data_IF_204268032916
#
_entry.id   IF_204268032916
#
_cell.length_a   1.000
_cell.length_b   1.000
_cell.length_c   1.000
_cell.angle_alpha   90.00
_cell.angle_beta   90.00
_cell.angle_gamma   90.00
#
_symmetry.space_group_name_H-M   'P 1'
#
loop_
_entity.id
_entity.type
_entity.pdbx_description
1 polymer ?
#
# COMPACT_ATOMS: atom_id res chain seq x y z
N UNK A 1 -15.27 -13.15 -9.41
CA UNK A 1 -16.51 -12.61 -9.02
C UNK A 1 -16.20 -11.36 -9.51
N UNK A 2 -16.28 -10.88 -11.09
CA UNK A 2 -16.36 -9.04 -10.96
C UNK A 2 -17.60 -8.90 -11.94
N UNK A 3 -18.76 -8.87 -11.19
CA UNK A 3 -19.94 -8.75 -11.67
C UNK A 3 -20.63 -6.82 -11.83
N UNK A 4 -19.71 -6.39 -11.99
CA UNK A 4 -20.31 -5.10 -11.49
C UNK A 4 -19.46 -4.19 -12.84
N UNK A 5 -19.83 -3.95 -13.49
CA UNK A 5 -18.99 -2.57 -14.58
C UNK A 5 -19.63 -1.70 -13.71
N UNK A 6 -18.61 -1.29 -13.49
CA UNK A 6 -18.64 0.48 -12.67
C UNK A 6 -18.58 1.41 -13.52
N UNK A 7 -17.56 1.29 -14.55
CA UNK A 7 -17.24 1.88 -15.99
C UNK A 7 -18.40 2.58 -16.60
N UNK A 8 -19.16 1.13 -17.00
CA UNK A 8 -20.26 1.45 -17.83
C UNK A 8 -21.85 2.14 -17.23
N UNK A 9 -21.87 2.00 -16.01
CA UNK A 9 -22.64 2.31 -15.05
C UNK A 9 -22.61 3.42 -15.03
N UNK A 10 -21.17 4.26 -14.25
CA UNK A 10 -20.85 5.67 -14.35
C UNK A 10 -20.96 6.22 -16.15
N UNK A 11 -20.66 6.07 -16.90
CA UNK A 11 -20.81 6.48 -18.14
C UNK A 11 -21.86 6.95 -18.40
N UNK A 12 -23.08 5.39 -18.49
CA UNK A 12 -25.13 5.75 -18.58
C UNK A 12 -25.46 7.06 -17.52
N UNK A 13 -24.92 6.92 -16.48
CA UNK A 13 -25.31 7.68 -15.32
C UNK A 13 -24.86 8.98 -16.21
N UNK A 14 -23.78 9.64 -16.48
CA UNK A 14 -23.07 10.85 -16.83
C UNK A 14 -23.67 11.34 -18.42
N UNK A 15 -24.30 10.28 -19.09
CA UNK A 15 -25.34 10.42 -20.58
C UNK A 15 -26.80 10.84 -20.20
N UNK A 16 -26.82 10.32 -19.18
CA UNK A 16 -28.51 11.07 -18.65
C UNK A 16 -28.06 11.68 -18.42
N UNK A 17 -27.48 12.57 -17.31
CA UNK A 17 -27.38 13.62 -16.77
C UNK A 17 -26.79 14.71 -17.77
N UNK A 18 -25.99 14.51 -18.85
CA UNK A 18 -25.83 15.62 -20.19
C UNK A 18 -26.98 15.70 -20.88
N UNK A 19 -27.96 14.52 -20.88
CA UNK A 19 -28.91 14.90 -21.58
C UNK A 19 -30.24 15.49 -20.84
N UNK A 20 -30.09 15.50 -19.76
CA UNK A 20 -31.25 16.66 -18.97
C UNK A 20 -30.55 18.03 -18.93
N UNK A 21 -29.62 18.06 -18.84
CA UNK A 21 -28.59 19.55 -18.88
C UNK A 21 -29.11 20.16 -20.63
N UNK A 22 -29.57 19.39 -21.55
CA UNK A 22 -29.19 19.55 -22.86
C UNK A 22 -30.68 20.18 -22.92
N UNK A 23 -31.84 19.47 -22.62
CA UNK A 23 -33.03 19.13 -22.53
C UNK A 23 -33.45 20.60 -21.51
N UNK A 24 -32.55 21.42 -20.52
CA UNK A 24 -33.14 22.11 -19.99
C UNK A 24 -31.98 23.59 -20.58
N UNK A 25 -31.42 23.35 -21.63
CA UNK A 25 -30.84 24.12 -22.02
C UNK A 25 -29.42 24.92 -21.73
N UNK A 26 -29.36 24.05 -20.33
CA UNK A 26 -27.87 24.63 -19.67
C UNK A 26 -26.52 23.93 -20.19
N UNK A 27 -26.67 22.88 -21.15
CA UNK A 27 -25.56 22.39 -22.21
C UNK A 27 -26.28 22.31 -23.43
N UNK A 28 -24.87 23.20 -23.86
CA UNK A 28 -24.54 23.08 -25.68
C UNK A 28 -23.65 22.37 -25.86
N UNK A 29 -23.07 21.65 -25.01
CA UNK A 29 -22.28 20.46 -26.05
C UNK A 29 -22.78 19.29 -27.00
N UNK A 30 -21.44 18.89 -27.64
CA UNK A 30 -22.51 17.72 -28.88
C UNK A 30 -22.44 16.66 -27.51
N UNK A 31 -23.19 15.10 -28.05
CA UNK A 31 -23.72 14.25 -27.77
C UNK A 31 -22.18 13.63 -26.82
N UNK A 32 -22.75 13.18 -25.59
CA UNK A 32 -21.49 12.80 -24.92
C UNK A 32 -22.00 10.77 -25.41
N UNK A 33 -20.47 10.50 -25.81
CA UNK A 33 -20.43 9.26 -26.20
C UNK A 33 -18.88 9.07 -25.42
N UNK A 34 -19.09 8.20 -25.07
CA UNK A 34 -18.07 7.38 -23.91
C UNK A 34 -17.34 5.81 -24.47
N UNK A 35 -16.14 5.37 -24.17
CA UNK A 35 -15.98 3.81 -24.16
C UNK A 35 -15.17 3.61 -23.47
N UNK A 36 -15.31 2.31 -22.24
CA UNK A 36 -15.02 1.60 -21.49
C UNK A 36 -13.80 0.97 -21.94
N UNK A 37 -12.77 0.97 -20.41
CA UNK A 37 -11.39 0.00 -20.73
C UNK A 37 -11.55 -0.59 -19.48
N UNK A 38 -11.74 -2.32 -19.63
CA UNK A 38 -11.37 -2.61 -17.70
C UNK A 38 -9.95 -3.34 -17.96
N UNK A 39 -9.30 -2.95 -17.47
CA UNK A 39 -7.68 -3.06 -17.85
C UNK A 39 -6.90 -4.42 -16.37
N UNK A 40 -7.08 -5.63 -15.91
CA UNK A 40 -6.76 -6.11 -15.10
C UNK A 40 -6.27 -7.27 -15.26
N UNK A 41 -6.61 -8.58 -15.96
CA UNK A 41 -6.37 -9.51 -16.46
C UNK A 41 -4.92 -9.81 -17.14
N UNK A 42 -4.84 -8.78 -17.74
CA UNK A 42 -3.40 -8.54 -18.88
C UNK A 42 -2.38 -8.50 -18.05
N UNK A 43 -2.38 -6.95 -16.95
CA UNK A 43 -1.72 -6.87 -16.15
C UNK A 43 -1.09 -8.00 -14.94
N UNK A 44 -2.06 -9.01 -14.83
CA UNK A 44 -1.54 -10.14 -13.51
C UNK A 44 -0.26 -11.24 -14.39
N UNK A 45 -0.61 -11.44 -15.37
CA UNK A 45 0.48 -12.20 -15.74
C UNK A 45 1.59 -11.43 -16.55
N UNK A 46 1.82 -10.31 -16.49
CA UNK A 46 2.94 -9.67 -17.64
C UNK A 46 4.37 -10.05 -16.51
N UNK A 47 5.51 -9.65 -17.76
CA UNK A 47 6.80 -9.98 -17.16
C UNK A 47 7.02 -8.91 -15.85
N UNK A 48 7.37 -9.45 -14.87
CA UNK A 48 7.73 -8.29 -13.68
C UNK A 48 8.27 -7.53 -13.84
N UNK A 49 8.37 -5.90 -13.54
CA UNK A 49 9.91 -5.14 -13.24
C UNK A 49 10.58 -5.53 -12.87
N UNK A 50 12.05 -4.93 -13.23
CA UNK A 50 13.48 -5.22 -12.68
C UNK A 50 13.39 -5.06 -11.09
N UNK A 51 12.39 -3.79 -10.76
CA UNK A 51 12.68 -3.96 -9.41
C UNK A 51 11.87 -4.79 -8.63
N UNK A 52 10.48 -5.36 -9.21
CA UNK A 52 9.67 -6.86 -9.14
C UNK A 52 10.52 -8.09 -8.64
N UNK A 53 11.23 -8.67 -9.92
CA UNK A 53 12.06 -9.29 -9.62
C UNK A 53 13.28 -9.78 -8.69
N UNK A 54 13.58 -8.27 -8.27
CA UNK A 54 15.08 -8.13 -7.05
C UNK A 54 14.34 -8.39 -6.02
N UNK A 55 13.23 -7.71 -5.83
CA UNK A 55 12.31 -8.03 -4.40
C UNK A 55 11.96 -9.05 -4.33
N UNK A 56 10.96 -9.76 -5.17
CA UNK A 56 10.67 -11.46 -5.19
C UNK A 56 11.83 -12.49 -4.97
N UNK A 57 12.93 -12.03 -5.42
CA UNK A 57 14.23 -12.88 -5.02
C UNK A 57 14.75 -12.51 -3.89
N UNK A 58 14.84 -11.64 -2.98
CA UNK A 58 15.25 -10.87 -2.50
C UNK A 58 13.89 -11.87 -1.09
N UNK A 59 13.11 -11.59 -1.37
CA UNK A 59 12.32 -12.37 -0.30
C UNK A 59 12.46 -14.15 -0.62
N UNK A 60 12.74 -14.68 -1.20
CA UNK A 60 12.38 -16.05 -1.44
C UNK A 60 13.91 -16.56 -0.40
N UNK A 61 15.00 -15.74 -0.83
CA UNK A 61 16.52 -15.67 -0.18
C UNK A 61 16.18 -15.53 1.08
N UNK A 62 15.62 -14.44 1.72
CA UNK A 62 15.27 -14.33 2.69
C UNK A 62 14.20 -15.45 3.58
N UNK A 63 13.44 -16.40 2.98
CA UNK A 63 12.45 -16.89 3.46
C UNK A 63 13.17 -18.56 3.45
N UNK A 64 14.39 -18.80 3.01
CA UNK A 64 15.03 -19.66 3.00
C UNK A 64 16.04 -19.42 4.08
N UNK A 65 16.72 -18.77 4.34
CA UNK A 65 17.48 -17.97 5.37
C UNK A 65 17.01 -18.40 6.73
N UNK A 66 15.28 -17.91 6.77
CA UNK A 66 14.40 -18.00 7.96
C UNK A 66 14.07 -19.91 8.45
N UNK A 67 13.78 -20.46 7.58
CA UNK A 67 13.79 -22.21 7.41
C UNK A 67 15.28 -22.09 7.79
N UNK A 68 15.89 -22.76 7.52
CA UNK A 68 17.74 -22.91 7.98
C UNK A 68 18.08 -22.39 9.51
N UNK A 69 17.26 -21.09 9.85
CA UNK A 69 17.30 -20.90 11.42
C UNK A 69 16.12 -21.54 12.04
N UNK A 70 15.47 -22.15 11.58
CA UNK A 70 13.88 -23.29 12.04
C UNK A 70 12.98 -22.02 12.35
N UNK A 71 13.01 -21.01 11.53
CA UNK A 71 12.39 -19.70 11.92
C UNK A 71 10.59 -20.24 11.35
N UNK A 72 9.22 -20.20 12.23
CA UNK A 72 8.24 -19.98 11.79
C UNK A 72 7.01 -19.16 12.14
N UNK A 73 6.51 -19.63 11.33
CA UNK A 73 5.28 -18.42 11.80
C UNK A 73 5.64 -16.84 11.17
N UNK A 74 6.73 -16.33 10.67
CA UNK A 74 7.26 -15.18 10.09
C UNK A 74 6.56 -14.38 8.94
N UNK A 75 6.48 -13.10 8.78
CA UNK A 75 5.97 -12.52 7.45
C UNK A 75 7.35 -12.11 7.24
N UNK A 76 7.72 -12.59 5.65
CA UNK A 76 9.08 -12.59 5.28
C UNK A 76 9.29 -10.71 5.27
N UNK A 77 8.56 -10.28 4.33
CA UNK A 77 8.49 -8.68 4.22
C UNK A 77 9.04 -7.99 5.05
N UNK A 78 8.27 -8.14 6.40
CA UNK A 78 8.69 -7.31 7.38
C UNK A 78 9.80 -8.07 8.33
N UNK A 79 9.87 -9.33 8.23
CA UNK A 79 11.01 -10.01 9.17
C UNK A 79 10.07 -10.15 10.53
N UNK A 80 8.88 -9.75 10.57
CA UNK A 80 7.97 -9.86 11.87
C UNK A 80 6.96 -11.60 11.95
N UNK A 81 6.35 -11.67 13.30
CA UNK A 81 5.84 -12.96 13.92
C UNK A 81 4.13 -12.27 12.84
N UNK A 82 3.65 -13.77 12.15
CA UNK A 82 2.21 -12.80 11.27
C UNK A 82 1.20 -12.59 12.46
N UNK A 83 1.08 -12.98 13.75
CA UNK A 83 0.16 -12.79 14.30
C UNK A 83 0.13 -11.68 14.94
N UNK A 84 1.47 -10.31 14.57
CA UNK A 84 1.37 -9.47 14.95
C UNK A 84 0.46 -8.20 14.13
N UNK A 85 0.50 -8.87 12.84
CA UNK A 85 0.09 -7.99 11.33
C UNK A 85 -1.71 -9.03 11.34
N UNK A 86 -2.21 -9.98 12.31
CA UNK A 86 -3.62 -10.42 12.54
C UNK A 86 -4.63 -9.53 13.60
N UNK A 87 -5.89 -8.90 12.94
CA UNK A 87 -7.13 -8.64 13.57
C UNK A 87 -7.79 -9.50 13.60
N UNK A 88 -8.91 -9.18 14.52
CA UNK A 88 -9.91 -10.04 14.57
C UNK A 88 -11.05 -9.58 13.75
N UNK A 89 -11.78 -10.01 12.71
CA UNK A 89 -12.62 -9.59 11.84
C UNK A 89 -13.72 -10.82 11.52
N UNK A 90 -15.54 -10.27 11.59
CA UNK A 90 -15.93 -11.36 11.32
C UNK A 90 -16.46 -11.10 9.67
N UNK A 91 -16.15 -12.20 9.40
CA UNK A 91 -16.43 -12.89 7.90
C UNK A 91 -17.63 -13.91 7.84
N UNK A 92 -18.52 -13.08 6.98
CA UNK A 92 -19.86 -13.80 6.97
C UNK A 92 -20.55 -14.53 8.16
N UNK A 93 -20.61 -13.14 8.91
CA UNK A 93 -20.99 -13.84 10.84
C UNK A 93 -19.80 -14.43 11.51
N UNK A 94 -18.76 -14.59 10.80
CA UNK A 94 -17.62 -15.78 12.15
C UNK A 94 -16.48 -14.82 11.82
N UNK A 95 -16.75 -14.76 13.61
CA UNK A 95 -15.01 -14.18 13.54
C UNK A 95 -14.08 -14.91 13.57
N UNK A 96 -13.43 -14.47 12.66
CA UNK A 96 -11.69 -15.22 12.18
C UNK A 96 -10.58 -13.97 12.30
N UNK A 97 -9.29 -14.68 13.04
CA UNK A 97 -7.90 -14.08 11.98
C UNK A 97 -7.94 -13.53 10.99
N UNK A 98 -7.52 -12.41 10.59
CA UNK A 98 -7.32 -11.57 9.68
C UNK A 98 -6.56 -10.25 9.35
N UNK A 99 -5.78 -10.57 8.53
CA UNK A 99 -4.75 -9.58 8.22
C UNK A 99 -5.44 -7.88 7.43
N UNK A 100 -5.96 -7.42 8.22
CA UNK A 100 -6.68 -5.91 7.76
C UNK A 100 -6.15 -5.46 6.32
N UNK A 101 -6.96 -5.07 5.33
CA UNK A 101 -6.93 -4.34 4.54
C UNK A 101 -6.22 -3.04 4.52
N UNK A 102 -4.75 -2.80 3.97
CA UNK A 102 -4.55 -1.48 4.07
C UNK A 102 -5.04 -0.54 2.72
N UNK A 103 -5.78 0.37 3.09
CA UNK A 103 -6.29 1.44 2.10
C UNK A 103 -5.59 2.76 2.08
N UNK A 104 -6.01 3.02 1.33
CA UNK A 104 -5.34 4.65 0.67
C UNK A 104 -5.25 5.18 1.56
N UNK A 105 -4.25 6.19 2.89
CA UNK A 105 -4.59 7.03 3.79
C UNK A 105 -4.56 8.40 3.06
N UNK A 106 -5.98 9.21 3.02
CA UNK A 106 -6.42 10.16 2.94
C UNK A 106 -5.26 11.21 2.93
N UNK A 107 -4.39 11.25 4.31
CA UNK A 107 -3.38 12.07 4.98
C UNK A 107 -2.55 11.82 4.89
N UNK A 108 -2.06 10.93 3.78
CA UNK A 108 -0.56 10.58 3.31
C UNK A 108 -0.36 11.25 2.18
N UNK A 109 1.36 11.49 1.64
CA UNK A 109 1.98 12.16 0.82
C UNK A 109 1.23 11.46 -0.88
N UNK A 110 1.45 10.94 -0.37
CA UNK A 110 0.92 10.07 -2.39
C UNK A 110 -0.16 10.94 -2.48
N UNK A 111 -1.50 10.46 -1.51
CA UNK A 111 -2.74 10.99 -1.87
C UNK A 111 -2.86 12.75 -1.83
N UNK A 112 -2.06 13.18 -1.17
CA UNK A 112 -2.08 14.97 -0.80
C UNK A 112 -1.00 15.58 -2.28
N UNK A 113 -0.28 14.91 -2.74
CA UNK A 113 0.31 14.71 -4.10
C UNK A 113 -1.05 15.09 -5.01
N UNK A 114 -1.54 14.03 -4.70
CA UNK A 114 -2.60 13.52 -5.83
C UNK A 114 -3.55 15.16 -6.05
N UNK A 115 -4.08 15.08 -4.59
CA UNK A 115 -4.74 16.27 -4.35
C UNK A 115 -4.20 17.74 -4.86
N UNK A 116 -3.22 17.89 -4.55
CA UNK A 116 -2.64 19.12 -4.82
C UNK A 116 -2.45 19.52 -6.33
N UNK A 117 -3.01 18.63 -7.44
CA UNK A 117 -2.89 18.80 -8.95
C UNK A 117 -4.15 18.53 -9.47
N UNK A 118 -4.79 17.25 -8.84
CA UNK A 118 -6.71 16.77 -9.44
C UNK A 118 -7.19 18.37 -10.07
N UNK A 119 -7.24 19.46 -9.46
CA UNK A 119 -7.84 20.44 -10.02
C UNK A 119 -7.45 20.71 -11.20
N UNK A 120 -6.51 20.99 -11.84
CA UNK A 120 -5.37 21.34 -13.01
C UNK A 120 -5.76 20.21 -13.55
N UNK A 121 -5.80 19.13 -13.20
CA UNK A 121 -6.20 17.63 -14.31
C UNK A 121 -7.25 17.66 -15.10
N UNK A 122 -8.23 18.16 -13.79
CA UNK A 122 -9.46 18.54 -14.37
C UNK A 122 -9.76 19.17 -15.38
N UNK A 123 -9.12 20.34 -15.59
CA UNK A 123 -9.83 21.02 -16.67
C UNK A 123 -8.14 21.46 -17.93
N UNK A 124 -7.17 21.08 -17.45
CA UNK A 124 -6.02 20.82 -18.28
C UNK A 124 -5.69 19.62 -18.55
N UNK A 125 -5.13 19.82 -20.17
CA UNK A 125 -4.32 18.33 -20.90
C UNK A 125 -3.29 17.89 -20.60
N UNK A 126 -2.89 17.80 -19.24
CA UNK A 126 -1.69 17.45 -18.64
C UNK A 126 -1.56 15.94 -18.48
N UNK A 127 -1.30 15.17 -19.98
CA UNK A 127 -1.52 14.00 -20.25
C UNK A 127 0.09 13.20 -19.65
N UNK A 128 0.01 12.30 -19.46
CA UNK A 128 1.88 11.96 -19.09
C UNK A 128 1.84 10.25 -19.94
N UNK A 129 2.63 10.40 -21.11
CA UNK A 129 2.81 8.89 -21.45
C UNK A 129 4.24 8.16 -21.06
N UNK A 130 3.90 6.93 -19.81
CA UNK A 130 4.88 6.47 -19.43
C UNK A 130 5.73 5.76 -19.98
N UNK A 131 5.54 5.19 -21.05
CA UNK A 131 6.47 4.30 -22.16
C UNK A 131 6.06 3.11 -21.48
N UNK A 132 6.78 2.17 -22.14
CA UNK A 132 6.38 0.43 -21.94
C UNK A 132 7.47 0.47 -20.37
N UNK A 133 7.90 -0.99 -20.03
CA UNK A 133 8.83 -1.25 -18.93
C UNK A 133 9.74 -1.90 -19.83
N UNK A 134 10.63 -0.98 -18.98
CA UNK A 134 12.20 -1.22 -19.67
C UNK A 134 13.05 -2.20 -18.78
N UNK A 135 13.82 -3.22 -19.69
CA UNK A 135 14.48 -4.22 -18.77
C UNK A 135 15.97 -3.91 -18.72
N UNK A 136 16.56 -2.81 -19.49
CA UNK A 136 17.96 -2.16 -19.70
C UNK A 136 17.61 -0.62 -20.23
N UNK A 137 19.25 0.32 -19.76
CA UNK A 137 19.16 1.59 -19.76
C UNK A 137 18.18 2.29 -18.74
N UNK A 138 18.19 3.85 -19.38
CA UNK A 138 17.74 4.63 -18.00
C UNK A 138 15.95 4.55 -17.93
N UNK A 139 15.80 4.48 -16.71
CA UNK A 139 14.09 4.23 -16.16
C UNK A 139 13.79 2.50 -15.91
N UNK A 140 14.70 1.41 -16.33
CA UNK A 140 14.47 0.17 -16.47
C UNK A 140 14.30 -0.18 -14.82
N UNK A 141 14.78 0.81 -13.96
CA UNK A 141 14.91 0.46 -11.80
C UNK A 141 14.12 1.36 -11.87
N UNK A 142 12.57 1.61 -12.22
CA UNK A 142 12.20 3.34 -11.58
C UNK A 142 11.16 1.72 -10.66
N UNK A 143 10.70 2.54 -9.76
CA UNK A 143 9.27 2.26 -8.92
C UNK A 143 8.52 3.33 -8.87
N UNK A 144 7.46 2.64 -8.43
CA UNK A 144 5.77 3.20 -8.38
C UNK A 144 6.15 4.86 -7.96
N UNK A 145 5.10 6.13 -8.56
CA UNK A 145 5.06 7.25 -7.63
C UNK A 145 4.96 7.06 -6.47
N UNK A 146 4.15 6.28 -5.76
CA UNK A 146 3.88 6.24 -4.27
C UNK A 146 5.10 5.90 -3.48
N UNK A 147 5.79 4.50 -4.19
CA UNK A 147 6.52 3.91 -3.34
C UNK A 147 8.20 5.04 -3.26
N UNK A 148 8.05 5.83 -4.31
CA UNK A 148 9.40 7.09 -4.28
C UNK A 148 8.70 8.15 -3.65
N UNK A 149 7.41 8.75 -3.26
CA UNK A 149 7.12 9.79 -2.45
C UNK A 149 7.48 9.15 -1.20
N UNK A 150 6.83 8.00 -0.86
CA UNK A 150 6.82 7.80 0.56
C UNK A 150 8.21 7.53 0.97
N UNK A 151 9.09 6.84 0.15
CA UNK A 151 11.06 6.74 0.26
C UNK A 151 10.90 8.36 0.59
N UNK A 152 11.13 9.32 0.25
CA UNK A 152 11.78 10.44 0.73
C UNK A 152 10.46 11.01 1.97
N UNK A 153 10.70 10.56 2.52
CA UNK A 153 9.57 10.84 3.67
C UNK A 153 10.75 9.73 5.06
N UNK A 154 11.79 9.37 4.89
CA UNK A 154 12.82 8.90 6.38
C UNK A 154 12.68 9.84 7.13
N UNK A 155 12.27 10.78 7.43
CA UNK A 155 12.50 11.70 8.91
C UNK A 155 10.65 11.17 9.60
N UNK A 156 10.10 11.06 8.38
CA UNK A 156 8.65 10.79 8.96
C UNK A 156 8.68 9.27 9.67
N UNK A 157 9.19 8.35 9.04
CA UNK A 157 9.68 6.90 9.54
C UNK A 157 10.37 6.64 10.71
N UNK A 158 11.21 7.82 10.93
CA UNK A 158 11.45 8.29 12.18
C UNK A 158 10.83 8.29 13.56
N UNK A 159 9.57 9.79 12.76
CA UNK A 159 9.31 9.69 13.46
C UNK A 159 8.13 9.12 14.12
N UNK A 160 7.51 8.21 13.22
CA UNK A 160 6.56 7.16 13.54
C UNK A 160 7.09 6.47 14.76
N UNK A 161 8.60 5.38 14.28
CA UNK A 161 8.93 4.86 15.64
C UNK A 161 9.01 5.35 16.87
N UNK A 162 9.58 7.05 17.24
CA UNK A 162 9.62 7.96 18.25
C UNK A 162 8.25 7.68 18.86
N UNK A 163 7.05 7.28 17.94
CA UNK A 163 5.60 7.62 18.60
C UNK A 163 5.23 6.40 19.19
N UNK A 164 5.70 5.88 18.41
CA UNK A 164 5.26 3.99 18.38
C UNK A 164 5.93 3.78 20.34
N UNK A 165 7.13 4.28 20.58
CA UNK A 165 8.32 4.04 21.65
C UNK A 165 7.72 4.99 22.33
N UNK A 166 7.02 6.42 22.41
CA UNK A 166 6.48 7.13 23.40
C UNK A 166 4.76 6.15 24.01
N UNK A 167 4.09 5.78 22.53
CA UNK A 167 3.12 5.09 22.88
C UNK A 167 3.13 4.18 24.24
N UNK A 168 4.18 3.35 24.37
CA UNK A 168 4.91 2.38 24.74
C UNK A 168 4.93 2.82 26.61
N UNK A 169 5.88 4.17 26.69
CA UNK A 169 5.90 4.51 27.43
C UNK A 169 4.75 5.19 28.43
N UNK A 170 3.76 5.40 27.80
CA UNK A 170 2.55 5.87 27.77
C UNK A 170 1.48 4.78 28.23
N UNK A 171 1.82 3.84 28.31
CA UNK A 171 1.28 2.21 28.63
C UNK A 171 1.63 2.09 30.07
N UNK A 172 3.41 1.77 29.50
CA UNK A 172 3.55 1.51 30.97
C UNK A 172 3.82 2.12 32.01
N UNK A 173 2.97 2.86 33.00
CA UNK A 173 3.25 3.90 33.76
C UNK A 173 3.57 3.54 35.30
N UNK A 174 4.02 4.41 35.89
CA UNK A 174 4.12 3.83 37.34
C UNK A 174 2.73 3.23 38.14
N UNK A 175 2.82 2.08 38.84
CA UNK A 175 1.53 1.28 38.96
C UNK A 175 0.88 0.16 37.84
N UNK A 176 1.34 0.27 37.05
CA UNK A 176 0.79 -0.74 35.91
C UNK A 176 1.31 -2.42 36.25
N UNK A 177 0.27 -3.33 35.99
CA UNK A 177 0.64 -4.95 36.26
C UNK A 177 1.90 -5.57 35.63
N UNK A 178 2.65 -5.99 36.53
CA UNK A 178 4.18 -6.11 36.55
C UNK A 178 4.29 -6.98 35.25
N UNK A 179 3.50 -7.87 35.02
CA UNK A 179 3.25 -9.09 33.79
C UNK A 179 2.86 -7.90 32.74
N UNK A 180 2.17 -7.07 32.42
CA UNK A 180 2.04 -5.92 31.35
C UNK A 180 3.58 -4.92 31.27
N UNK A 181 4.42 -5.14 32.14
CA UNK A 181 5.79 -4.72 32.02
C UNK A 181 6.41 -5.65 31.67
N UNK A 182 6.95 -6.56 31.92
CA UNK A 182 8.02 -7.55 31.77
C UNK A 182 7.53 -8.13 30.04
N UNK A 183 6.23 -7.98 30.14
CA UNK A 183 5.52 -8.15 28.29
C UNK A 183 6.38 -7.21 27.41
N UNK A 184 5.74 -5.98 27.63
CA UNK A 184 6.44 -5.08 26.88
C UNK A 184 8.08 -4.93 26.60
N UNK A 185 8.99 -5.56 27.92
CA UNK A 185 10.35 -5.42 27.39
C UNK A 185 10.47 -6.14 26.64
N UNK A 186 10.09 -7.93 26.93
CA UNK A 186 10.30 -8.87 25.69
C UNK A 186 10.08 -8.63 24.71
N UNK A 187 8.89 -7.72 24.10
CA UNK A 187 8.48 -7.54 22.65
C UNK A 187 9.70 -6.26 22.34
N UNK A 188 10.16 -5.82 23.34
CA UNK A 188 11.04 -4.31 22.83
C UNK A 188 12.78 -5.09 22.32
N UNK A 189 12.71 -5.93 23.85
CA UNK A 189 14.15 -6.57 23.49
C UNK A 189 14.35 -8.03 21.95
N UNK A 190 13.03 -8.15 21.91
CA UNK A 190 13.12 -9.16 20.74
C UNK A 190 13.50 -8.33 19.16
N UNK A 191 12.65 -7.12 18.97
CA UNK A 191 12.74 -6.06 18.50
C UNK A 191 13.95 -5.85 18.02
N UNK A 192 14.66 -5.43 18.98
CA UNK A 192 16.29 -4.72 18.92
C UNK A 192 17.36 -6.07 18.89
N UNK A 193 17.12 -7.64 19.02
CA UNK A 193 17.95 -8.73 18.51
C UNK A 193 17.41 -8.68 17.04
N UNK A 194 16.42 -8.49 16.85
CA UNK A 194 16.31 -8.56 14.81
C UNK A 194 16.81 -7.83 14.74
N UNK A 195 17.07 -6.53 15.29
CA UNK A 195 17.64 -5.45 14.31
C UNK A 195 19.51 -6.07 14.64
N UNK A 196 19.69 -6.39 15.42
CA UNK A 196 20.90 -6.67 15.48
C UNK A 196 21.53 -7.74 13.93
N UNK A 197 20.63 -8.55 14.43
CA UNK A 197 20.77 -9.66 12.92
C UNK A 197 20.92 -8.99 12.22
N UNK A 198 20.15 -7.96 11.89
CA UNK A 198 19.90 -7.28 10.07
C UNK A 198 21.32 -6.79 10.05
N UNK A 199 22.02 -5.89 11.34
CA UNK A 199 22.58 -4.82 11.03
C UNK A 199 24.91 -5.83 11.11
N UNK A 200 24.41 -7.17 11.76
CA UNK A 200 25.57 -8.19 11.81
C UNK A 200 25.62 -8.79 10.41
N UNK A 201 24.62 -8.85 9.75
CA UNK A 201 24.27 -9.61 8.46
C UNK A 201 24.26 -8.61 7.18
N UNK A 202 24.61 -7.40 7.38
CA UNK A 202 25.70 -6.43 5.90
C UNK A 202 25.96 -7.61 5.09
N UNK A 203 24.98 -7.85 4.13
CA UNK A 203 25.19 -8.21 3.13
C UNK A 203 24.46 -7.35 1.96
#
# INVERSE_FOLDING_TARGET
MHAISTEVMIGDLVKKELQRHKEEGSYNGHLFGYWTHFLGYQARTSFPSLFDCDYAYALGRKAAAFIQNNLTGYMIPYAGPLLDFCTVEAKQGVYRPSIPESNVNMNDAPFLKFVAHRDSWTVKDETCNPGSVQFGGAGSWNTTLSLQIEKHDYLKRIQLLRDELKAVEKICLPGCDALLVDSAIAGVEGVIELLEIGIKKKI
#
